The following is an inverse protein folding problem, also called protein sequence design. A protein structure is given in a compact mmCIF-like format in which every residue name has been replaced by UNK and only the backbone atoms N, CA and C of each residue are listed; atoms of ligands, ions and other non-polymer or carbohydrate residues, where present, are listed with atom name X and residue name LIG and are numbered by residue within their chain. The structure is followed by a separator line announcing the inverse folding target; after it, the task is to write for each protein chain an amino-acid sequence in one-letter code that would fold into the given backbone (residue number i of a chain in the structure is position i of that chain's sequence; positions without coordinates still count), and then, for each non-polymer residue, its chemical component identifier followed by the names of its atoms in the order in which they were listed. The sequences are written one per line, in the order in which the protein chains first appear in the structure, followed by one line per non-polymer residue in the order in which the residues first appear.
data_IF_556299588525
#
_entry.id   IF_556299588525
#
_cell.length_a   1.000
_cell.length_b   1.000
_cell.length_c   1.000
_cell.angle_alpha   90.00
_cell.angle_beta   90.00
_cell.angle_gamma   90.00
#
_symmetry.space_group_name_H-M   'P 1'
#
loop_
_entity.id
_entity.type
_entity.pdbx_description
1 polymer ?
#
# COMPACT_ATOMS: atom_id res chain seq x y z
N UNK A 1 -1.96 4.61 11.07
CA UNK A 1 -0.77 5.79 11.10
C UNK A 1 -1.00 6.44 12.61
N UNK A 2 -0.42 6.21 13.20
CA UNK A 2 -0.94 6.62 14.38
C UNK A 2 0.09 7.97 15.51
N UNK A 3 0.33 8.66 14.34
CA UNK A 3 1.33 10.10 14.46
C UNK A 3 0.16 10.84 15.30
N UNK A 4 0.62 11.92 16.49
CA UNK A 4 -0.36 12.63 17.47
C UNK A 4 0.48 13.75 17.55
N UNK A 5 -0.20 15.02 17.25
CA UNK A 5 0.24 16.00 18.06
C UNK A 5 -0.57 16.90 19.03
N UNK A 6 -0.55 17.24 20.07
CA UNK A 6 -1.35 17.99 20.97
C UNK A 6 -2.65 17.53 20.96
N UNK A 7 -2.94 15.94 20.89
CA UNK A 7 -4.01 15.45 21.44
C UNK A 7 -4.91 15.34 19.90
N UNK A 8 -4.39 15.62 18.81
CA UNK A 8 -4.73 15.72 17.52
C UNK A 8 -4.02 14.06 16.43
N UNK A 9 -4.79 13.86 15.85
CA UNK A 9 -3.90 12.53 14.65
C UNK A 9 -3.76 13.66 13.78
N UNK A 10 -2.66 13.29 13.45
CA UNK A 10 -2.08 14.06 11.85
C UNK A 10 -2.63 13.05 10.39
N UNK A 11 -2.63 11.88 10.27
CA UNK A 11 -3.06 11.14 9.52
C UNK A 11 -4.24 10.22 10.11
N UNK A 12 -5.53 10.94 10.37
CA UNK A 12 -6.33 9.75 10.71
C UNK A 12 -6.66 9.23 9.45
N UNK A 13 -6.74 7.82 9.35
CA UNK A 13 -7.75 6.76 8.28
C UNK A 13 -9.16 6.09 8.44
N UNK A 14 -9.59 7.23 9.13
CA UNK A 14 -10.75 6.69 9.61
C UNK A 14 -11.72 6.29 9.01
N UNK A 15 -12.66 4.81 8.47
CA UNK A 15 -13.15 4.67 7.33
C UNK A 15 -12.77 2.97 7.24
N UNK A 16 -12.15 2.68 6.00
CA UNK A 16 -11.85 1.34 5.42
C UNK A 16 -10.52 1.70 5.16
N UNK A 17 -9.28 1.57 5.63
CA UNK A 17 -8.00 1.40 5.44
C UNK A 17 -8.00 0.35 3.98
N UNK A 18 -7.14 0.82 3.01
CA UNK A 18 -7.03 -0.37 1.67
C UNK A 18 -6.33 -1.75 2.68
N UNK A 19 -5.04 -1.66 3.16
CA UNK A 19 -4.41 -2.39 4.10
C UNK A 19 -4.83 -3.35 4.80
N UNK A 20 -5.55 -2.92 5.50
CA UNK A 20 -6.53 -3.61 6.74
C UNK A 20 -7.54 -4.31 5.70
N UNK A 21 -8.51 -3.89 4.73
CA UNK A 21 -9.40 -4.94 4.18
C UNK A 21 -8.71 -6.43 3.19
N UNK A 22 -6.98 -5.88 2.92
CA UNK A 22 -6.36 -6.75 2.13
C UNK A 22 -5.53 -7.87 3.10
N UNK A 23 -5.42 -7.13 4.29
CA UNK A 23 -5.23 -8.49 5.17
C UNK A 23 -6.22 -8.84 5.69
N UNK A 24 -7.40 -7.99 5.89
CA UNK A 24 -9.04 -9.35 6.25
C UNK A 24 -9.20 -10.58 5.14
N UNK A 25 -9.12 -9.52 4.40
CA UNK A 25 -9.12 -10.71 2.34
C UNK A 25 -8.65 -12.09 2.59
N UNK A 26 -6.92 -11.66 3.11
CA UNK A 26 -6.08 -12.83 2.94
C UNK A 26 -6.36 -13.60 4.55
N UNK A 27 -6.81 -13.50 5.35
CA UNK A 27 -7.26 -14.07 6.61
C UNK A 27 -8.41 -14.98 6.51
N UNK A 28 -9.26 -14.37 6.11
CA UNK A 28 -10.16 -15.28 5.36
C UNK A 28 -10.10 -16.22 4.17
N UNK A 29 -9.34 -15.86 3.35
CA UNK A 29 -9.29 -16.68 2.26
C UNK A 29 -8.04 -17.81 2.89
N UNK A 30 -7.26 -17.88 4.07
CA UNK A 30 -6.36 -18.25 4.75
C UNK A 30 -7.43 -19.49 5.77
N UNK A 31 -8.63 -18.37 6.04
CA UNK A 31 -9.59 -19.33 6.93
C UNK A 31 -10.62 -20.19 6.17
N UNK A 32 -11.26 -20.30 4.79
CA UNK A 32 -11.53 -21.17 3.68
C UNK A 32 -11.27 -22.18 3.71
N UNK A 33 -9.56 -22.50 3.81
CA UNK A 33 -8.77 -23.48 3.23
C UNK A 33 -9.30 -24.56 5.06
N UNK A 34 -9.84 -23.78 6.12
CA UNK A 34 -10.11 -25.25 6.82
C UNK A 34 -11.34 -24.97 7.03
N UNK A 35 -12.27 -24.04 6.73
CA UNK A 35 -13.69 -23.98 6.82
C UNK A 35 -14.52 -23.01 5.72
N UNK A 36 -15.31 -23.98 5.39
CA UNK A 36 -15.88 -23.31 3.97
C UNK A 36 -17.41 -22.31 4.24
N UNK A 37 -17.09 -22.24 5.86
CA UNK A 37 -18.21 -20.78 6.21
C UNK A 37 -17.55 -19.71 5.83
N UNK A 38 -16.25 -19.61 5.92
CA UNK A 38 -15.11 -17.88 5.33
C UNK A 38 -15.59 -17.83 3.67
N UNK A 39 -15.70 -18.79 2.76
CA UNK A 39 -15.62 -19.15 1.19
C UNK A 39 -16.81 -17.80 0.58
N UNK A 40 -18.19 -18.00 1.32
CA UNK A 40 -19.04 -17.12 1.32
C UNK A 40 -18.63 -15.49 1.41
N UNK A 41 -17.94 -15.48 3.10
CA UNK A 41 -17.18 -14.35 3.21
C UNK A 41 -16.33 -13.40 2.45
N UNK A 42 -15.35 -14.55 2.00
CA UNK A 42 -14.30 -14.43 1.23
C UNK A 42 -14.75 -13.72 -0.19
N UNK A 43 -15.90 -13.83 -0.62
CA UNK A 43 -16.03 -14.00 -2.39
C UNK A 43 -16.96 -12.51 -2.23
N UNK A 44 -17.69 -12.73 -1.53
CA UNK A 44 -18.53 -11.10 -1.33
C UNK A 44 -17.77 -10.10 -1.43
N UNK A 45 -16.50 -10.03 0.07
CA UNK A 45 -15.86 -8.94 0.35
C UNK A 45 -14.71 -8.86 -0.44
N UNK A 46 -14.21 -9.77 -1.65
CA UNK A 46 -12.94 -9.81 -2.56
C UNK A 46 -13.86 -8.59 -3.85
N UNK A 47 -15.08 -9.12 -3.82
CA UNK A 47 -15.82 -8.37 -5.08
C UNK A 47 -16.52 -6.97 -4.75
N UNK A 48 -16.27 -6.82 -3.75
CA UNK A 48 -16.95 -6.02 -2.93
C UNK A 48 -15.55 -4.95 -2.51
N UNK A 49 -14.29 -5.08 -2.19
CA UNK A 49 -12.76 -4.59 -2.15
C UNK A 49 -12.64 -4.25 -3.64
N UNK A 50 -12.73 -4.95 -5.06
CA UNK A 50 -12.61 -4.48 -6.19
C UNK A 50 -13.41 -3.32 -6.78
N UNK A 51 -14.41 -3.18 -6.11
CA UNK A 51 -15.68 -2.68 -6.63
C UNK A 51 -15.59 -1.05 -6.09
N UNK A 52 -15.20 -1.18 -4.99
CA UNK A 52 -15.08 -0.19 -3.95
C UNK A 52 -14.05 0.78 -3.81
N UNK A 53 -12.60 0.21 -4.39
CA UNK A 53 -11.62 0.80 -3.61
C UNK A 53 -10.92 1.34 -5.23
N UNK A 54 -11.25 0.61 -6.11
CA UNK A 54 -10.49 0.46 -7.54
C UNK A 54 -10.95 1.87 -7.97
N UNK A 55 -10.44 2.91 -8.79
CA UNK A 55 -10.62 4.37 -9.06
C UNK A 55 -9.67 3.69 -10.71
N UNK A 56 -10.98 3.63 -11.60
CA UNK A 56 -10.64 3.57 -13.10
C UNK A 56 -9.67 4.92 -13.72
N UNK A 57 -10.77 5.94 -13.51
CA UNK A 57 -10.25 7.24 -13.89
C UNK A 57 -8.12 7.37 -13.36
N UNK A 58 -7.85 7.00 -11.90
CA UNK A 58 -6.86 7.46 -11.55
C UNK A 58 -5.84 6.59 -11.70
N UNK A 59 -6.04 5.09 -11.89
CA UNK A 59 -5.72 3.65 -12.14
C UNK A 59 -5.08 2.87 -10.95
N UNK A 60 -5.61 3.55 -9.96
CA UNK A 60 -4.71 2.74 -8.84
C UNK A 60 -6.22 2.73 -7.37
N UNK A 61 -5.80 2.16 -6.12
CA UNK A 61 -7.09 1.78 -5.45
C UNK A 61 -7.29 3.34 -4.16
N UNK A 62 -8.02 3.87 -3.91
CA UNK A 62 -7.90 4.37 -2.97
C UNK A 62 -7.94 4.19 -1.85
N UNK A 63 -7.25 4.95 -0.99
CA UNK A 63 -6.38 4.76 0.34
C UNK A 63 -7.39 4.26 1.49
N UNK A 64 -8.25 5.04 1.46
CA UNK A 64 -9.53 4.70 2.30
C UNK A 64 -10.86 5.14 1.61
N UNK A 65 -11.58 4.19 2.05
CA UNK A 65 -13.35 3.94 1.22
C UNK A 65 -14.19 4.45 2.58
N UNK A 66 -15.34 4.77 2.32
CA UNK A 66 -16.24 5.35 3.57
C UNK A 66 -15.64 6.34 5.00
N UNK A 67 -15.23 6.73 4.13
CA UNK A 67 -14.22 8.20 5.24
C UNK A 67 -14.85 8.55 6.32
N UNK A 68 -14.49 8.74 7.20
CA UNK A 68 -15.22 9.42 8.89
C UNK A 68 -16.77 8.55 9.03
N UNK A 69 -16.50 7.34 8.62
CA UNK A 69 -17.71 6.14 8.62
C UNK A 69 -18.71 6.98 7.25
N UNK A 70 -18.96 7.56 6.71
CA UNK A 70 -19.46 8.32 5.54
C UNK A 70 -19.54 7.35 4.17
N UNK A 71 -20.61 6.72 4.10
CA UNK A 71 -20.60 5.77 3.02
C UNK A 71 -20.32 6.52 1.32
N UNK A 72 -19.84 5.78 0.90
CA UNK A 72 -19.24 6.24 -0.50
C UNK A 72 -18.11 8.03 -0.63
N UNK A 73 -18.11 8.56 0.57
CA UNK A 73 -16.60 9.19 0.90
C UNK A 73 -15.58 8.49 0.60
N UNK A 74 -14.50 8.97 -0.13
CA UNK A 74 -13.16 8.56 -0.58
C UNK A 74 -12.12 8.86 -0.72
N UNK A 75 -11.10 8.65 -0.07
CA UNK A 75 -9.86 9.30 0.11
C UNK A 75 -8.77 8.58 -1.25
N UNK A 76 -8.35 9.66 -2.22
CA UNK A 76 -7.71 9.13 -3.21
C UNK A 76 -6.28 9.19 -2.82
N UNK A 77 -5.97 10.10 -2.00
CA UNK A 77 -4.37 10.52 -1.58
C UNK A 77 -3.31 9.20 -1.98
N UNK A 78 -2.58 9.23 -3.08
CA UNK A 78 -1.79 8.31 -3.43
C UNK A 78 -0.39 7.72 -2.72
N UNK A 79 -1.15 7.17 -1.71
CA UNK A 79 -0.10 6.22 -0.62
C UNK A 79 0.61 4.70 -0.48
N UNK A 80 1.15 4.31 -0.46
CA UNK A 80 2.29 2.56 -0.44
C UNK A 80 1.38 1.74 0.03
N UNK A 81 0.52 2.24 0.96
CA UNK A 81 0.06 0.55 1.14
C UNK A 81 -1.46 -0.07 0.57
N UNK A 82 -1.76 0.46 -0.35
CA UNK A 82 -2.48 -0.25 -1.54
C UNK A 82 -1.55 -1.80 -2.34
N UNK A 83 0.20 -1.09 -2.03
CA UNK A 83 0.80 -2.50 -2.22
C UNK A 83 0.16 -4.20 -1.36
N UNK A 84 -0.07 -3.81 -0.60
CA UNK A 84 -0.74 -4.87 0.40
C UNK A 84 -2.22 -5.41 -0.16
N UNK A 85 -2.49 -5.31 -1.40
CA UNK A 85 -3.61 -5.49 -2.37
C UNK A 85 -3.25 -6.73 -2.99
N UNK A 86 -1.58 -6.20 -3.50
CA UNK A 86 -0.65 -6.96 -4.85
C UNK A 86 0.80 -8.01 -4.42
N UNK A 87 1.17 -7.71 -3.23
CA UNK A 87 2.18 -8.48 -2.42
C UNK A 87 2.39 -7.78 -0.67
N UNK A 88 3.44 -8.63 -0.17
CA UNK A 88 3.46 -8.62 1.26
C UNK A 88 2.49 -9.65 1.80
N UNK A 89 1.39 -9.67 1.27
CA UNK A 89 0.44 -10.97 1.68
C UNK A 89 0.39 -12.08 0.56
N UNK A 90 -0.29 -13.03 1.10
CA UNK A 90 -0.26 -14.58 0.22
C UNK A 90 -0.74 -14.24 -1.09
N UNK A 91 -2.12 -13.61 -1.02
CA UNK A 91 -2.72 -13.84 -1.76
C UNK A 91 -3.10 -12.27 -2.82
N UNK A 92 -2.86 -11.73 -3.90
CA UNK A 92 -2.84 -10.92 -4.41
C UNK A 92 -4.83 -10.50 -5.52
N UNK A 93 -5.52 -9.75 -4.75
CA UNK A 93 -6.89 -9.59 -5.22
C UNK A 93 -7.06 -8.52 -5.87
N UNK A 94 -6.28 -8.15 -6.83
CA UNK A 94 -6.18 -7.66 -8.10
C UNK A 94 -6.60 -8.70 -8.98
N UNK A 95 -6.63 -7.93 -10.15
CA UNK A 95 -6.79 -8.83 -12.05
C UNK A 95 -5.35 -8.05 -12.15
N UNK A 96 -4.19 -8.70 -13.18
CA UNK A 96 -3.53 -8.71 -13.63
C UNK A 96 -3.25 -7.48 -13.99
N UNK A 97 -4.01 -6.94 -14.73
CA UNK A 97 -4.04 -5.39 -15.16
C UNK A 97 -3.82 -4.55 -14.30
N UNK A 98 -5.32 -4.49 -13.26
CA UNK A 98 -5.05 -3.68 -12.06
C UNK A 98 -3.49 -3.54 -11.22
N UNK A 99 -3.45 -4.96 -10.94
CA UNK A 99 -2.25 -5.17 -9.89
C UNK A 99 -0.89 -4.30 -10.56
N UNK A 100 -0.82 -4.63 -11.90
CA UNK A 100 0.36 -4.20 -12.95
C UNK A 100 0.27 -2.33 -12.85
N UNK A 101 -0.93 -1.90 -13.24
CA UNK A 101 -1.07 -0.53 -12.72
C UNK A 101 -0.96 0.25 -11.58
N UNK A 102 -1.31 -0.86 -10.41
CA UNK A 102 -0.97 -0.17 -9.05
C UNK A 102 0.40 -0.47 -9.36
N UNK A 103 1.37 -1.64 -8.93
CA UNK A 103 2.79 -1.15 -9.09
C UNK A 103 3.34 -0.57 -9.74
N UNK A 104 3.52 -0.22 -11.30
CA UNK A 104 3.82 0.70 -11.93
C UNK A 104 3.80 1.93 -11.44
N UNK A 105 2.48 2.69 -10.79
CA UNK A 105 2.10 3.45 -10.19
C UNK A 105 3.10 3.86 -9.14
N UNK A 106 3.40 2.75 -7.81
CA UNK A 106 3.96 3.37 -6.78
C UNK A 106 5.48 3.41 -7.01
N UNK A 107 5.75 2.51 -8.62
CA UNK A 107 6.86 2.54 -8.48
C UNK A 107 7.60 3.74 -9.06
N UNK A 108 6.48 4.49 -9.77
CA UNK A 108 6.79 5.96 -10.21
C UNK A 108 7.01 7.07 -9.13
N UNK A 109 5.75 6.81 -8.59
CA UNK A 109 5.60 7.99 -7.43
C UNK A 109 6.24 7.69 -6.20
N UNK A 110 6.49 6.59 -5.86
CA UNK A 110 6.72 6.51 -4.11
C UNK A 110 7.92 5.82 -4.10
N UNK A 111 8.56 5.11 -4.90
CA UNK A 111 10.34 4.55 -4.72
C UNK A 111 10.86 5.38 -4.80
N UNK A 112 12.23 4.89 -3.73
CA UNK A 112 13.14 5.88 -3.10
C UNK A 112 14.05 4.57 -3.59
N UNK A 113 15.70 4.70 -3.81
CA UNK A 113 16.79 4.16 -3.71
C UNK A 113 16.41 3.11 -1.87
N UNK A 114 15.97 3.23 -0.79
CA UNK A 114 15.77 2.56 0.28
C UNK A 114 14.48 1.99 1.14
N UNK A 115 13.45 2.28 -0.05
CA UNK A 115 12.36 2.34 0.77
C UNK A 115 11.14 3.30 0.17
N UNK A 116 9.57 2.93 0.32
CA UNK A 116 8.82 3.82 -0.51
C UNK A 116 8.44 5.34 0.61
N UNK A 117 7.95 6.34 -0.33
CA UNK A 117 7.55 7.50 0.27
C UNK A 117 6.26 7.22 0.85
N UNK A 118 5.86 7.70 2.04
CA UNK A 118 4.30 7.54 2.79
C UNK A 118 3.17 8.28 1.85
N UNK A 119 3.79 8.89 1.10
CA UNK A 119 3.31 9.82 0.16
C UNK A 119 3.54 10.69 -0.98
N UNK A 120 2.74 10.49 -1.94
CA UNK A 120 3.42 11.06 -3.35
C UNK A 120 3.91 12.47 -3.48
N UNK A 121 5.00 12.89 -4.02
CA UNK A 121 4.95 14.10 -4.51
C UNK A 121 3.42 14.82 -4.94
N UNK A 122 3.74 15.84 -4.90
CA UNK A 122 2.48 16.30 -5.79
C UNK A 122 0.98 15.92 -4.42
N UNK A 123 1.24 15.18 -3.54
CA UNK A 123 -0.05 15.75 -2.54
C UNK A 123 0.22 16.78 -1.67
N UNK A 124 -1.15 16.99 -1.42
CA UNK A 124 -1.21 18.65 -0.80
C UNK A 124 -0.47 18.80 0.80
N UNK A 125 -0.20 17.76 0.95
CA UNK A 125 0.34 17.52 2.63
C UNK A 125 1.65 16.69 2.52
N UNK A 126 2.08 16.59 1.08
CA UNK A 126 3.65 15.80 0.99
C UNK A 126 4.91 17.08 2.18
N UNK A 127 5.46 16.25 2.66
CA UNK A 127 7.05 16.91 3.19
C UNK A 127 8.01 16.25 2.89
N UNK A 128 8.84 16.96 2.32
CA UNK A 128 9.96 16.28 1.41
C UNK A 128 10.98 15.99 3.24
N UNK A 129 10.70 16.31 3.88
CA UNK A 129 11.86 16.66 5.13
C UNK A 129 11.37 16.20 6.43
N UNK A 130 11.48 14.95 7.03
CA UNK A 130 11.32 14.89 8.56
C UNK A 130 12.55 15.42 9.15
N UNK A 131 12.50 16.11 9.91
CA UNK A 131 13.72 17.11 10.71
C UNK A 131 12.71 18.11 11.79
N UNK A 132 13.43 18.39 12.58
CA UNK A 132 12.90 19.31 13.77
C UNK A 132 13.04 18.80 15.28
N UNK A 133 12.23 19.49 15.89
CA UNK A 133 11.91 19.28 17.30
C UNK A 133 10.41 18.04 16.82
N UNK A 134 10.20 16.93 18.25
CA UNK A 134 8.91 15.80 18.18
C UNK A 134 7.77 16.60 17.54
N UNK A 135 7.45 17.40 17.21
CA UNK A 135 6.21 18.08 17.10
C UNK A 135 6.28 18.51 15.38
N UNK A 136 7.57 19.22 14.75
CA UNK A 136 7.25 19.02 13.53
C UNK A 136 7.71 17.44 12.62
N UNK A 137 7.75 17.02 13.54
CA UNK A 137 8.51 15.58 13.06
C UNK A 137 6.98 14.36 12.89
N UNK A 138 6.52 14.48 14.31
CA UNK A 138 5.28 14.49 14.63
C UNK A 138 4.46 14.65 13.02
N UNK A 139 4.30 15.70 12.39
CA UNK A 139 3.36 16.65 11.84
C UNK A 139 3.62 15.99 10.59
N UNK A 140 4.76 15.50 10.39
CA UNK A 140 5.17 14.89 8.78
C UNK A 140 5.78 12.97 8.31
N UNK A 141 5.48 12.55 9.73
CA UNK A 141 5.79 11.07 9.81
C UNK A 141 5.08 10.16 8.90
N UNK A 142 4.02 10.69 8.31
CA UNK A 142 3.78 10.12 7.49
C UNK A 142 3.18 10.64 6.02
N UNK A 143 3.77 11.77 5.89
CA UNK A 143 3.60 12.74 4.55
C UNK A 143 4.72 12.77 3.96
N UNK A 144 5.63 11.58 3.14
CA UNK A 144 6.31 12.04 2.55
C UNK A 144 7.89 11.31 3.02
N UNK A 145 7.75 10.75 4.60
CA UNK A 145 9.07 10.10 5.22
C UNK A 145 9.20 8.76 4.13
N UNK A 146 10.34 8.07 4.04
CA UNK A 146 10.37 6.70 3.43
C UNK A 146 10.55 6.16 4.10
N UNK A 147 10.40 4.65 4.10
CA UNK A 147 9.42 3.59 5.10
C UNK A 147 10.31 2.57 4.23
N UNK A 148 11.70 2.14 4.66
CA UNK A 148 12.23 1.02 4.42
C UNK A 148 11.52 -0.31 3.91
N UNK A 149 10.91 -0.80 5.38
CA UNK A 149 10.02 -2.23 5.71
C UNK A 149 9.35 -2.37 4.14
N UNK A 150 8.68 -1.60 3.77
CA UNK A 150 7.87 -1.68 2.46
C UNK A 150 8.33 -1.74 1.04
N UNK A 151 9.58 -1.93 1.31
CA UNK A 151 9.90 -2.30 -0.12
C UNK A 151 10.10 -4.07 -0.14
N UNK A 152 10.02 -4.68 1.00
CA UNK A 152 9.96 -6.03 1.31
C UNK A 152 8.22 -6.19 0.25
N UNK A 153 7.37 -5.86 0.60
CA UNK A 153 5.76 -5.91 -0.41
C UNK A 153 5.81 -5.40 -1.74
N UNK A 154 6.76 -4.42 -1.55
CA UNK A 154 6.79 -4.03 -3.22
C UNK A 154 7.64 -4.77 -3.68
N UNK A 155 8.84 -5.02 -3.51
CA UNK A 155 9.65 -5.92 -4.29
C UNK A 155 8.72 -7.55 -4.72
N UNK A 156 7.90 -7.90 -3.84
CA UNK A 156 7.24 -9.25 -3.86
C UNK A 156 6.22 -8.87 -5.08
N UNK A 157 5.52 -7.75 -4.66
CA UNK A 157 4.46 -6.83 -5.84
C UNK A 157 5.09 -6.91 -7.20
N UNK A 158 6.13 -6.27 -7.34
CA UNK A 158 6.90 -6.61 -8.48
C UNK A 158 6.87 -7.57 -9.50
N UNK A 159 7.43 -8.40 -8.73
CA UNK A 159 8.12 -9.87 -9.04
C UNK A 159 6.80 -10.21 -9.36
N UNK A 160 5.37 -10.31 -8.73
CA UNK A 160 4.19 -11.00 -9.20
C UNK A 160 3.62 -10.38 -10.48
N UNK A 161 3.84 -9.06 -10.80
CA UNK A 161 2.90 -8.55 -12.11
C UNK A 161 3.86 -8.40 -13.01
N UNK A 162 5.11 -8.97 -12.85
CA UNK A 162 6.30 -9.45 -14.03
C UNK A 162 6.27 -10.71 -13.72
N UNK A 163 5.42 -11.71 -13.78
CA UNK A 163 4.61 -12.75 -14.05
C UNK A 163 5.78 -14.21 -13.15
N UNK A 164 6.63 -13.39 -11.85
CA UNK A 164 6.32 -14.49 -10.84
C UNK A 164 7.67 -15.32 -11.09
N UNK A 165 8.41 -15.50 -12.00
CA UNK A 165 9.38 -16.39 -12.14
C UNK A 165 10.70 -16.06 -11.90
N UNK A 166 11.54 -17.03 -12.10
CA UNK A 166 13.15 -16.64 -12.03
C UNK A 166 13.89 -15.65 -12.57
N UNK A 167 13.54 -15.38 -13.93
CA UNK A 167 13.88 -13.98 -14.45
C UNK A 167 13.79 -12.84 -13.67
N UNK A 168 12.32 -12.47 -13.38
CA UNK A 168 11.78 -11.72 -12.27
C UNK A 168 11.98 -11.29 -11.48
N UNK A 169 12.22 -12.43 -10.37
CA UNK A 169 13.33 -12.78 -9.59
C UNK A 169 14.81 -11.76 -9.83
N UNK A 170 15.41 -12.37 -10.77
CA UNK A 170 16.71 -11.65 -10.69
C UNK A 170 17.10 -10.40 -11.38
N UNK A 171 15.62 -10.37 -12.53
CA UNK A 171 15.98 -8.75 -12.18
C UNK A 171 15.63 -7.32 -11.41
N UNK A 172 14.44 -8.46 -10.22
CA UNK A 172 14.24 -7.52 -8.92
C UNK A 172 15.48 -7.70 -8.48
N UNK A 173 16.26 -8.24 -8.04
CA UNK A 173 17.12 -8.80 -7.48
C UNK A 173 18.39 -7.11 -7.99
N UNK A 174 18.76 -7.50 -9.42
CA UNK A 174 19.72 -6.33 -9.83
C UNK A 174 19.43 -5.33 -9.75
N UNK A 175 17.75 -5.32 -9.55
CA UNK A 175 17.25 -3.51 -9.37
C UNK A 175 17.40 -2.65 -8.21
N UNK A 176 16.92 -3.68 -7.05
CA UNK A 176 16.62 -3.39 -6.19
C UNK A 176 16.99 -3.45 -4.59
N UNK A 177 18.65 -3.96 -4.52
CA UNK A 177 19.10 -4.90 -3.65
C UNK A 177 20.69 -3.89 -3.72
N UNK A 178 20.62 -3.39 -4.70
CA UNK A 178 22.40 -2.66 -4.70
C UNK A 178 22.73 -1.08 -3.93
N UNK A 179 21.46 -0.96 -3.82
CA UNK A 179 21.22 0.36 -3.25
C UNK A 179 20.95 0.08 -1.43
N UNK A 180 20.60 -1.21 -1.41
CA UNK A 180 20.60 -1.63 -0.42
C UNK A 180 21.54 -1.98 0.72
N UNK A 181 22.05 -2.35 -0.18
CA UNK A 181 23.78 -2.69 0.18
C UNK A 181 24.36 -1.43 0.51
N UNK A 182 24.39 -0.91 -0.45
CA UNK A 182 25.40 0.83 -0.47
C UNK A 182 25.12 1.28 0.75
N UNK A 183 23.82 1.27 1.38
CA UNK A 183 23.69 2.28 2.18
C UNK A 183 23.66 1.60 3.83
N UNK A 184 24.21 0.01 3.52
CA UNK A 184 24.60 -0.88 4.69
C UNK A 184 26.48 -1.13 5.53
N UNK A 185 26.98 -0.81 4.01
CA UNK A 185 28.64 -0.91 4.27
C UNK A 185 29.15 0.86 4.26
#
# INVERSE_FOLDING_TARGET
MDARVDGREITPRIGKPVEIQALWLNALAIGAKFSARWETVFEKGRAAFENKFWNEHAGYLADVIDCDHQRGVVDLTFRPNQIFAVGGLPLTLLSKEKARRVVDAVEMLLLTPLGLRSLAPGEGRYAQHYQGDSRARDAVYHQGTVWPWLIGPFVEAWVRVHGGNADARKKARARFLPSLHEHLN
#
